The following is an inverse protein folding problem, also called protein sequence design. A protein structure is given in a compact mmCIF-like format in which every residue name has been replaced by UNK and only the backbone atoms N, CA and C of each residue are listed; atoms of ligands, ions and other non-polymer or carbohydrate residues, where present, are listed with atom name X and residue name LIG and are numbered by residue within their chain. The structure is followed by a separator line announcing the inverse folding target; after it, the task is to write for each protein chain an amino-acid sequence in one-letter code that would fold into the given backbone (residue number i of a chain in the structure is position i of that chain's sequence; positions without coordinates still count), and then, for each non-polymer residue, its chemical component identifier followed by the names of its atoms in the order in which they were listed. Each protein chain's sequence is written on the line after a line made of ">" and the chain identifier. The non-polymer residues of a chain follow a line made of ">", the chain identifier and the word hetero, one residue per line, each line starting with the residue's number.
data_IF_352672576924
#
_entry.id   IF_352672576924
#
_cell.length_a   1.000
_cell.length_b   1.000
_cell.length_c   1.000
_cell.angle_alpha   90.00
_cell.angle_beta   90.00
_cell.angle_gamma   90.00
#
_symmetry.space_group_name_H-M   'P 1'
#
loop_
_entity.id
_entity.type
_entity.pdbx_description
1 polymer ?
#
# COMPACT_ATOMS: atom_id res chain seq x y z
N UNK A 1 -6.25 16.83 13.19
CA UNK A 1 -6.41 17.12 11.87
C UNK A 1 -6.44 15.73 11.24
N UNK A 2 -7.93 15.63 10.49
CA UNK A 2 -8.23 14.45 10.12
C UNK A 2 -7.87 13.71 8.62
N UNK A 3 -6.46 13.24 8.70
CA UNK A 3 -5.92 12.97 7.29
C UNK A 3 -6.77 12.05 6.61
N UNK A 4 -7.40 12.83 5.74
CA UNK A 4 -8.30 12.40 3.91
C UNK A 4 -8.13 11.10 3.81
N UNK A 5 -6.87 10.70 3.94
CA UNK A 5 -5.97 9.17 3.66
C UNK A 5 -6.58 8.19 3.29
N UNK A 6 -7.01 7.15 2.39
CA UNK A 6 -7.41 6.02 3.04
C UNK A 6 -6.35 5.37 3.20
N UNK A 7 -6.67 4.72 4.28
CA UNK A 7 -5.67 3.04 5.63
C UNK A 7 -6.21 2.05 4.81
N UNK A 8 -5.71 1.27 4.18
CA UNK A 8 -5.82 -0.05 3.54
C UNK A 8 -4.90 -1.00 4.29
N UNK A 9 -5.36 -1.75 5.88
CA UNK A 9 -4.32 -2.53 6.33
C UNK A 9 -4.35 -3.97 5.10
N UNK A 10 -2.65 -4.50 5.00
CA UNK A 10 -2.14 -5.52 4.69
C UNK A 10 -1.41 -6.25 5.02
N UNK A 11 -1.40 -7.89 4.55
CA UNK A 11 -0.10 -8.66 5.12
C UNK A 11 0.94 -8.47 4.53
N UNK A 12 2.29 -8.13 5.55
CA UNK A 12 3.34 -6.97 5.29
C UNK A 12 4.25 -8.67 4.60
N UNK A 13 3.67 -9.81 4.74
CA UNK A 13 4.62 -10.72 4.11
C UNK A 13 3.72 -12.39 4.40
N UNK A 14 4.07 -13.18 3.19
CA UNK A 14 3.32 -14.28 3.28
C UNK A 14 2.38 -14.64 1.75
N UNK A 15 1.76 -15.55 1.91
CA UNK A 15 1.32 -15.92 0.38
C UNK A 15 0.45 -14.89 -0.49
N UNK A 16 -0.38 -13.70 0.64
CA UNK A 16 -1.37 -13.00 0.05
C UNK A 16 -0.64 -11.59 0.04
N UNK A 17 0.62 -11.50 0.18
CA UNK A 17 1.24 -10.05 0.12
C UNK A 17 1.31 -9.43 -1.28
N UNK A 18 2.00 -10.36 -2.13
CA UNK A 18 2.30 -10.49 -3.43
C UNK A 18 1.43 -10.26 -3.96
N UNK A 19 -0.19 -10.98 -3.85
CA UNK A 19 -0.77 -10.88 -5.28
C UNK A 19 -1.68 -9.57 -4.50
N UNK A 20 -1.42 -9.05 -3.36
CA UNK A 20 -2.12 -7.93 -3.24
C UNK A 20 -1.38 -6.49 -3.54
N UNK A 21 0.28 -6.91 -3.92
CA UNK A 21 0.69 -5.75 -4.17
C UNK A 21 0.66 -5.32 -5.57
N UNK A 22 0.58 -6.83 -6.61
CA UNK A 22 0.01 -6.94 -8.02
C UNK A 22 -0.67 -6.25 -7.96
N UNK A 23 -2.33 -6.46 -7.58
CA UNK A 23 -3.42 -5.89 -7.99
C UNK A 23 -3.39 -4.34 -7.62
N UNK A 24 -2.99 -4.00 -6.51
CA UNK A 24 -2.84 -2.52 -6.42
C UNK A 24 -1.99 -1.71 -7.43
N UNK A 25 -1.07 -2.60 -8.26
CA UNK A 25 -0.24 -2.03 -8.99
C UNK A 25 -1.26 -1.92 -10.10
N UNK A 26 -2.07 -2.97 -10.73
CA UNK A 26 -2.78 -3.19 -11.79
C UNK A 26 -4.06 -2.34 -11.46
N UNK A 27 -4.56 -1.37 -10.32
CA UNK A 27 -5.33 -0.56 -10.57
C UNK A 27 -4.62 0.61 -10.26
N UNK A 28 -3.30 1.04 -11.11
CA UNK A 28 -2.47 1.97 -10.88
C UNK A 28 -2.19 2.71 -9.58
N UNK A 29 -1.80 2.12 -8.08
CA UNK A 29 -1.13 2.56 -7.26
C UNK A 29 -0.12 2.51 -7.24
N UNK A 30 0.85 3.47 -7.08
CA UNK A 30 2.47 3.44 -7.36
C UNK A 30 2.34 3.65 -6.18
N UNK A 31 2.92 2.45 -5.25
CA UNK A 31 3.72 2.72 -3.88
C UNK A 31 5.39 2.17 -3.99
N UNK A 32 5.79 2.63 -3.49
CA UNK A 32 7.15 2.21 -3.07
C UNK A 32 7.51 1.43 -1.83
N UNK A 33 7.43 0.05 -1.84
CA UNK A 33 7.54 -0.82 -0.94
C UNK A 33 8.88 -0.65 -0.21
N UNK A 34 9.06 -0.13 1.02
CA UNK A 34 10.12 -0.22 2.02
C UNK A 34 10.01 -1.14 3.23
N UNK A 35 11.08 -2.29 2.74
CA UNK A 35 10.79 -3.38 3.68
C UNK A 35 10.72 -2.80 5.17
N UNK A 36 11.85 -1.58 5.46
CA UNK A 36 12.06 -1.24 7.09
C UNK A 36 10.80 -0.68 7.59
N UNK A 37 10.19 -0.20 7.18
CA UNK A 37 8.71 0.38 7.45
C UNK A 37 7.36 -0.66 6.92
N UNK A 38 6.63 -0.63 8.12
CA UNK A 38 5.40 -1.09 8.33
C UNK A 38 3.69 -0.09 7.63
N UNK A 39 4.51 1.11 7.22
CA UNK A 39 3.29 1.49 6.64
C UNK A 39 4.53 2.10 5.13
N UNK A 40 3.45 1.88 3.96
CA UNK A 40 3.39 2.54 2.87
C UNK A 40 2.83 3.30 1.97
N UNK A 41 3.47 4.81 1.58
CA UNK A 41 2.24 5.61 1.06
C UNK A 41 2.47 5.63 -0.72
N UNK A 42 1.09 5.70 -1.09
CA UNK A 42 1.00 5.99 -2.32
C UNK A 42 1.43 7.13 -3.15
N UNK A 43 2.78 7.59 -4.06
CA UNK A 43 2.91 8.25 -4.84
C UNK A 43 1.80 9.36 -5.05
N UNK A 44 1.25 8.83 -6.00
CA UNK A 44 0.11 9.30 -6.46
C UNK A 44 -1.58 9.36 -6.55
N UNK A 45 -1.51 8.72 -5.29
CA UNK A 45 -3.12 8.34 -4.55
C UNK A 45 -3.26 9.04 -2.80
N UNK A 46 -4.14 9.23 -2.61
CA UNK A 46 -4.53 10.12 -1.03
C UNK A 46 -4.49 7.94 -0.38
N UNK A 47 -3.97 7.68 -0.49
CA UNK A 47 -3.49 5.73 -0.30
C UNK A 47 -2.50 5.68 0.59
N UNK A 48 -2.72 5.07 2.30
CA UNK A 48 -1.62 4.42 2.52
C UNK A 48 -1.57 3.04 3.36
N UNK A 49 -1.12 2.13 2.97
CA UNK A 49 -0.97 0.40 3.01
C UNK A 49 -0.24 0.25 4.49
#
# INVERSE_FOLDING_TARGET
>A
MTTNRLRIAMQKSGRLSTDCQILLKQCGVKINWNTQRLIAYSENLPIEI
#
